data_IF_823471373818
#
_entry.id   IF_823471373818
#
_cell.length_a   1.000
_cell.length_b   1.000
_cell.length_c   1.000
_cell.angle_alpha   90.00
_cell.angle_beta   90.00
_cell.angle_gamma   90.00
#
_symmetry.space_group_name_H-M   'P 1'
#
loop_
_entity.id
_entity.type
_entity.pdbx_description
1 polymer ?
#
# COMPACT_ATOMS: atom_id res chain seq x y z
N UNK A 1 20.83 -0.66 14.33
CA UNK A 1 21.66 -0.40 12.52
C UNK A 1 20.46 0.43 11.87
N UNK A 2 19.13 -0.33 11.30
CA UNK A 2 17.82 -0.02 10.85
C UNK A 2 17.52 1.28 10.89
N UNK A 3 17.95 2.27 12.14
CA UNK A 3 17.90 3.65 12.03
C UNK A 3 18.51 4.06 11.42
N UNK A 4 19.56 4.31 10.68
CA UNK A 4 20.77 4.70 9.98
C UNK A 4 20.62 4.30 8.43
N UNK A 5 19.69 3.43 8.12
CA UNK A 5 19.21 2.84 6.58
C UNK A 5 18.67 3.65 5.98
N UNK A 6 18.97 3.93 4.91
CA UNK A 6 17.70 4.32 3.77
C UNK A 6 16.65 3.36 3.46
N UNK A 7 16.16 2.75 3.28
CA UNK A 7 14.84 2.16 2.38
C UNK A 7 15.71 1.36 1.73
N UNK A 8 16.08 1.27 0.57
CA UNK A 8 17.08 0.66 -0.39
C UNK A 8 17.97 0.35 0.37
N UNK A 9 19.02 0.01 2.00
CA UNK A 9 19.33 -0.73 2.34
C UNK A 9 18.78 -1.75 2.95
N UNK A 10 17.30 -0.92 3.38
CA UNK A 10 16.39 -2.18 4.47
C UNK A 10 16.42 -3.21 3.02
N UNK A 11 15.64 -2.86 2.16
CA UNK A 11 15.39 -4.12 0.91
C UNK A 11 16.04 -4.80 0.29
N UNK A 12 17.62 -4.54 0.61
CA UNK A 12 18.70 -5.11 0.44
C UNK A 12 19.20 -6.23 0.99
N UNK A 13 18.79 -5.78 2.41
CA UNK A 13 19.06 -6.58 3.46
C UNK A 13 17.80 -7.70 3.15
N UNK A 14 16.51 -7.36 3.69
CA UNK A 14 15.76 -8.39 3.15
C UNK A 14 16.35 -9.48 2.12
N UNK A 15 16.13 -9.15 1.41
CA UNK A 15 16.25 -9.79 -0.31
C UNK A 15 17.85 -10.77 -0.04
N UNK A 16 18.85 -10.55 0.90
CA UNK A 16 19.50 -11.02 1.33
C UNK A 16 19.09 -11.82 1.85
N UNK A 17 18.40 -12.05 2.94
CA UNK A 17 17.75 -12.44 3.96
C UNK A 17 17.51 -13.70 3.53
N UNK A 18 16.62 -13.51 2.42
CA UNK A 18 15.44 -14.76 1.81
C UNK A 18 14.46 -14.72 2.74
N UNK A 19 14.15 -13.72 3.63
CA UNK A 19 13.13 -13.77 4.39
C UNK A 19 11.87 -13.54 3.80
N UNK A 20 11.06 -14.14 3.26
CA UNK A 20 9.48 -13.70 2.73
C UNK A 20 8.75 -12.16 3.37
N UNK A 21 8.87 -11.78 2.39
CA UNK A 21 7.71 -10.41 2.53
C UNK A 21 6.46 -10.82 1.92
N UNK A 22 5.35 -9.46 1.90
CA UNK A 22 3.74 -9.82 0.94
C UNK A 22 4.13 -9.23 -0.01
N UNK A 23 4.07 -9.85 -1.21
CA UNK A 23 3.91 -9.45 -2.30
C UNK A 23 3.42 -8.27 -3.09
N UNK A 24 2.63 -7.31 -2.25
CA UNK A 24 2.39 -5.93 -2.45
C UNK A 24 3.29 -5.12 -2.67
N UNK A 25 4.19 -5.23 -1.82
CA UNK A 25 5.36 -4.69 -1.93
C UNK A 25 6.31 -4.48 -3.15
N UNK A 26 5.92 -5.38 -3.92
CA UNK A 26 6.83 -5.42 -5.47
C UNK A 26 5.50 -5.29 -6.45
N UNK A 27 4.61 -4.92 -5.84
CA UNK A 27 3.38 -4.09 -6.47
C UNK A 27 3.46 -2.46 -6.57
N UNK A 28 4.21 -1.87 -6.10
CA UNK A 28 4.63 -0.58 -4.94
C UNK A 28 3.90 -0.14 -4.01
N UNK A 29 3.05 -1.32 -3.14
CA UNK A 29 2.50 -0.63 -2.00
C UNK A 29 3.98 -0.22 -1.08
N UNK A 30 3.71 0.84 -0.19
CA UNK A 30 4.70 1.24 0.55
C UNK A 30 4.17 0.92 2.08
N UNK A 31 3.25 0.53 2.36
CA UNK A 31 2.37 -0.29 3.73
C UNK A 31 1.64 -1.16 3.15
N UNK A 32 1.49 -1.85 4.11
CA UNK A 32 0.33 -2.69 4.36
C UNK A 32 -0.40 -2.94 5.88
N UNK A 33 -1.76 -2.00 5.38
CA UNK A 33 -2.89 -1.70 6.55
C UNK A 33 -3.54 -2.04 5.65
N UNK A 34 -5.36 -1.50 6.28
CA UNK A 34 -6.38 -1.39 5.43
C UNK A 34 -6.05 -0.84 3.89
N UNK A 35 -6.90 -1.62 3.05
CA UNK A 35 -7.02 -0.94 1.91
C UNK A 35 -7.55 0.46 1.85
N UNK A 36 -7.30 1.37 1.31
CA UNK A 36 -8.10 2.55 0.95
C UNK A 36 -7.75 3.11 2.68
N UNK A 37 -6.72 2.96 3.29
CA UNK A 37 -6.46 3.59 4.91
C UNK A 37 -6.41 5.44 4.53
N UNK A 38 -7.42 5.98 5.65
CA UNK A 38 -7.45 7.48 5.65
C UNK A 38 -5.78 8.21 5.90
N UNK A 39 -4.96 7.27 6.03
CA UNK A 39 -3.27 7.44 6.74
C UNK A 39 -2.27 6.91 5.42
N UNK A 40 -3.08 6.22 4.68
CA UNK A 40 -2.60 6.25 3.12
C UNK A 40 -1.63 7.07 2.05
N UNK A 41 -0.67 7.37 1.71
CA UNK A 41 -0.21 8.50 0.52
C UNK A 41 -1.30 8.26 -0.67
N UNK A 42 -1.33 9.25 -1.66
CA UNK A 42 -1.40 9.30 -2.95
C UNK A 42 -1.66 8.16 -3.65
N UNK A 43 0.20 7.86 -3.30
CA UNK A 43 0.37 7.00 -4.47
C UNK A 43 -0.09 5.42 -4.36
N UNK A 44 -0.12 5.27 -2.74
CA UNK A 44 -0.38 4.01 -2.13
C UNK A 44 -1.66 3.65 -2.36
N UNK A 45 -2.68 4.77 -2.56
CA UNK A 45 -4.22 4.55 -2.90
C UNK A 45 -4.58 4.10 -4.04
N UNK A 46 -3.89 4.74 -5.23
CA UNK A 46 -3.77 4.82 -6.72
C UNK A 46 -2.84 3.30 -6.97
N UNK A 47 -2.56 2.69 -6.19
CA UNK A 47 -1.83 1.35 -6.23
C UNK A 47 -2.81 0.30 -5.60
N UNK A 48 -3.70 0.88 -4.48
CA UNK A 48 -4.69 -0.40 -3.92
C UNK A 48 -5.62 -0.56 -4.81
N UNK A 49 -5.94 1.00 -5.86
CA UNK A 49 -7.33 1.22 -6.58
C UNK A 49 -6.96 0.08 -7.77
N UNK A 50 -5.79 0.24 -8.03
CA UNK A 50 -5.36 -1.02 -9.26
C UNK A 50 -5.43 -1.98 -9.05
N UNK A 51 -4.93 -2.72 -8.01
CA UNK A 51 -4.91 -3.98 -7.26
C UNK A 51 -6.20 -4.32 -6.77
N UNK A 52 -7.38 -3.70 -6.54
CA UNK A 52 -8.66 -3.86 -5.96
C UNK A 52 -9.63 -3.40 -6.39
N UNK A 53 -9.65 -2.68 -7.91
CA UNK A 53 -10.97 -2.49 -8.59
C UNK A 53 -12.24 -2.25 -7.78
N UNK A 54 -12.60 -3.59 -7.60
CA UNK A 54 -13.98 -3.86 -6.90
C UNK A 54 -14.30 -2.88 -5.98
N UNK A 55 -13.21 -3.09 -4.87
CA UNK A 55 -13.45 -2.67 -3.22
C UNK A 55 -13.26 -1.23 -3.73
N UNK A 56 -12.37 -0.61 -4.96
CA UNK A 56 -12.32 0.95 -5.02
C UNK A 56 -13.41 1.39 -5.43
N UNK A 57 -14.32 0.67 -6.03
CA UNK A 57 -15.19 1.37 -6.66
C UNK A 57 -16.45 0.57 -5.30
N UNK A 58 -16.76 0.32 -4.76
CA UNK A 58 -17.85 -0.18 -3.47
C UNK A 58 -17.44 1.02 -2.61
N UNK A 59 -16.02 1.38 -2.30
CA UNK A 59 -15.75 2.99 -1.48
C UNK A 59 -16.41 3.99 -2.33
N UNK A 60 -16.18 4.14 -3.66
CA UNK A 60 -17.11 5.21 -4.11
C UNK A 60 -18.30 5.44 -4.12
N UNK A 61 -18.97 3.99 -3.94
CA UNK A 61 -20.35 4.17 -4.26
C UNK A 61 -20.95 4.58 -2.86
N UNK A 62 -20.00 4.04 -1.92
CA UNK A 62 -20.30 4.38 -0.63
C UNK A 62 -20.21 5.51 -0.24
N UNK A 63 -18.95 6.38 -0.47
CA UNK A 63 -18.91 8.05 -1.11
C UNK A 63 -20.21 9.05 -1.34
N UNK A 64 -20.93 8.25 -2.37
CA UNK A 64 -21.81 9.04 -2.76
C UNK A 64 -22.90 8.96 -2.28
N UNK A 65 -23.63 8.05 -1.47
CA UNK A 65 -24.45 7.61 -0.83
C UNK A 65 -24.81 8.31 0.80
N UNK A 66 -23.68 8.60 1.11
CA UNK A 66 -23.32 9.58 2.40
C UNK A 66 -23.20 11.05 1.49
N UNK A 67 -23.10 11.24 0.20
CA UNK A 67 -23.34 12.67 -0.09
C UNK A 67 -21.67 13.50 0.40
N UNK A 68 -21.10 12.16 0.25
CA UNK A 68 -19.20 12.91 0.10
C UNK A 68 -18.67 12.85 -1.46
N UNK A 69 -18.11 14.19 -2.01
CA UNK A 69 -17.87 14.67 -3.58
C UNK A 69 -16.80 15.19 -3.24
#
# INVERSE_FOLDING_TARGET
PILHWTEAEVWARIKASGVRYHWAYDKGMKRLSCSFCVLASREDLECAARLRPDLAAEYVALEAEMGHR
#
